data_IF_781562097364
#
_entry.id   IF_781562097364
#
_cell.length_a   1.000
_cell.length_b   1.000
_cell.length_c   1.000
_cell.angle_alpha   90.00
_cell.angle_beta   90.00
_cell.angle_gamma   90.00
#
_symmetry.space_group_name_H-M   'P 1'
#
loop_
_entity.id
_entity.type
_entity.pdbx_description
1 polymer ?
#
# COMPACT_ATOMS: atom_id res chain seq x y z
N UNK A 1 -17.93 20.07 25.97
CA UNK A 1 -15.87 19.92 25.86
C UNK A 1 -15.61 20.57 24.30
N UNK A 2 -15.02 21.62 24.10
CA UNK A 2 -14.49 21.44 22.58
C UNK A 2 -13.52 20.50 22.12
N UNK A 3 -14.20 19.52 21.48
CA UNK A 3 -12.54 18.80 21.02
C UNK A 3 -11.64 19.47 20.27
N UNK A 4 -10.52 19.44 20.95
CA UNK A 4 -9.02 19.66 20.48
C UNK A 4 -8.92 19.42 18.68
N UNK A 5 -8.99 20.14 18.04
CA UNK A 5 -8.62 19.74 16.64
C UNK A 5 -7.35 19.06 16.31
N UNK A 6 -7.00 18.43 15.77
CA UNK A 6 -5.67 18.10 15.69
C UNK A 6 -5.27 17.89 14.03
N UNK A 7 -4.01 17.93 13.78
CA UNK A 7 -3.54 18.14 12.79
C UNK A 7 -2.96 16.57 12.37
N UNK A 8 -3.37 15.63 11.60
CA UNK A 8 -3.39 14.30 11.33
C UNK A 8 -2.60 14.22 9.93
N UNK A 9 -2.00 13.19 10.08
CA UNK A 9 -1.47 12.80 8.73
C UNK A 9 -1.67 11.15 8.80
N UNK A 10 -2.26 11.15 7.27
CA UNK A 10 -3.56 10.05 6.66
C UNK A 10 -3.00 8.76 6.03
N UNK A 11 -2.78 7.29 6.81
CA UNK A 11 -2.06 6.76 5.92
C UNK A 11 -3.47 5.99 4.70
N UNK A 12 -3.16 6.13 3.61
CA UNK A 12 -3.80 5.86 2.51
C UNK A 12 -2.92 4.59 1.61
N UNK A 13 -3.99 4.02 1.12
CA UNK A 13 -3.51 2.61 0.94
C UNK A 13 -3.48 2.35 -0.82
N UNK A 14 -4.56 3.94 -1.36
CA UNK A 14 -5.36 3.14 -2.46
C UNK A 14 -6.89 2.86 -2.16
N UNK A 15 -6.95 2.00 -1.04
CA UNK A 15 -8.92 1.55 -0.85
C UNK A 15 -9.12 1.90 -0.08
N UNK A 16 -10.76 1.76 0.14
CA UNK A 16 -12.05 2.61 0.34
C UNK A 16 -11.65 2.72 1.56
N UNK A 17 -11.06 1.99 2.34
CA UNK A 17 -11.67 2.16 4.04
C UNK A 17 -10.39 3.35 4.56
N UNK A 18 -9.07 3.49 4.28
CA UNK A 18 -8.19 4.31 4.24
C UNK A 18 -8.33 6.20 3.58
N UNK A 19 -9.29 5.65 2.72
CA UNK A 19 -9.89 7.10 1.80
C UNK A 19 -11.54 7.74 3.04
N UNK A 20 -12.35 6.49 3.45
CA UNK A 20 -13.21 6.55 5.05
C UNK A 20 -12.61 7.42 5.97
N UNK A 21 -11.59 6.58 6.11
CA UNK A 21 -10.69 6.88 7.34
C UNK A 21 -10.50 9.01 7.45
N UNK A 22 -10.23 9.46 6.60
CA UNK A 22 -9.84 10.72 5.95
C UNK A 22 -11.42 11.44 6.53
N UNK A 23 -12.20 10.82 6.02
CA UNK A 23 -13.73 11.59 5.93
C UNK A 23 -14.05 11.52 7.74
N UNK A 24 -13.90 10.40 8.56
CA UNK A 24 -13.54 10.65 9.65
C UNK A 24 -13.05 11.83 10.42
N UNK A 25 -12.19 11.90 10.57
CA UNK A 25 -10.90 13.04 10.64
C UNK A 25 -11.88 14.56 10.34
N UNK A 26 -12.33 14.80 9.10
CA UNK A 26 -12.73 15.83 8.97
C UNK A 26 -14.11 16.26 9.64
N UNK A 27 -15.24 15.08 9.70
CA UNK A 27 -16.33 14.81 10.00
C UNK A 27 -16.32 15.22 11.89
N UNK A 28 -14.90 14.70 12.63
CA UNK A 28 -14.62 15.33 13.53
C UNK A 28 -13.85 16.53 14.05
N UNK A 29 -13.71 17.37 12.82
CA UNK A 29 -12.81 18.91 12.42
C UNK A 29 -11.76 19.09 13.18
N UNK A 30 -11.15 17.50 12.62
CA UNK A 30 -9.53 17.70 12.81
C UNK A 30 -8.77 18.14 10.78
N UNK A 31 -7.93 18.20 10.72
CA UNK A 31 -7.47 18.62 9.61
C UNK A 31 -6.48 17.37 8.95
N UNK A 32 -6.68 17.48 8.03
CA UNK A 32 -5.84 16.10 7.49
C UNK A 32 -4.27 17.06 6.61
N UNK A 33 -3.56 16.69 7.27
CA UNK A 33 -2.20 17.77 6.84
C UNK A 33 -1.21 17.18 5.49
N UNK A 34 -0.98 15.73 5.65
CA UNK A 34 -0.29 15.31 4.98
C UNK A 34 -0.86 13.60 4.50
N UNK A 35 -0.67 12.97 3.76
CA UNK A 35 -1.64 11.86 2.99
C UNK A 35 0.02 10.71 3.32
N UNK A 36 0.52 10.26 4.05
CA UNK A 36 1.52 8.89 4.02
C UNK A 36 0.96 7.01 2.96
N UNK A 37 2.28 6.83 2.53
CA UNK A 37 1.83 5.80 1.63
C UNK A 37 3.34 4.37 1.54
N UNK A 38 3.02 3.76 1.87
CA UNK A 38 4.08 2.58 1.99
C UNK A 38 4.32 1.85 0.90
N UNK A 39 4.97 1.68 -0.07
CA UNK A 39 4.31 0.80 -1.39
C UNK A 39 5.86 0.03 -1.53
N UNK A 40 5.85 -1.23 -2.41
CA UNK A 40 6.41 -2.60 -3.01
C UNK A 40 7.94 -1.19 -3.03
N UNK A 41 9.34 -2.25 -2.59
CA UNK A 41 10.49 -1.78 -3.13
C UNK A 41 10.26 -1.69 -4.55
N UNK A 42 10.78 -0.30 -5.61
CA UNK A 42 10.91 0.18 -6.73
C UNK A 42 11.88 -0.72 -7.53
N UNK A 43 12.23 -2.14 -8.00
CA UNK A 43 13.34 -2.73 -8.05
C UNK A 43 14.03 -1.87 -9.10
N UNK A 44 15.55 -1.77 -9.38
CA UNK A 44 16.21 -1.80 -10.48
C UNK A 44 15.70 -2.08 -11.66
N UNK A 45 15.12 -2.12 -12.29
CA UNK A 45 15.16 -2.08 -13.57
C UNK A 45 15.89 -1.62 -14.91
N UNK A 46 16.25 -2.07 -15.70
CA UNK A 46 17.02 -1.60 -16.92
C UNK A 46 15.82 -1.09 -17.81
N UNK A 47 14.79 -1.25 -17.86
CA UNK A 47 13.19 -0.86 -18.60
C UNK A 47 12.10 -0.04 -17.58
N UNK A 48 11.87 0.95 -17.92
CA UNK A 48 10.97 1.59 -17.35
C UNK A 48 9.84 1.00 -17.78
N UNK A 49 8.74 0.41 -16.95
CA UNK A 49 7.40 0.30 -17.28
C UNK A 49 6.79 1.69 -17.60
N UNK A 50 6.17 1.38 -18.87
CA UNK A 50 5.79 2.76 -19.54
C UNK A 50 4.55 3.47 -18.44
N UNK A 51 3.87 2.78 -17.27
CA UNK A 51 3.46 3.43 -16.38
C UNK A 51 4.05 3.99 -15.29
N UNK A 52 4.78 3.64 -15.16
CA UNK A 52 6.15 4.33 -14.22
C UNK A 52 6.76 5.27 -14.59
N UNK A 53 6.95 5.75 -16.11
CA UNK A 53 7.67 6.58 -16.65
C UNK A 53 6.64 7.83 -16.76
N UNK A 54 5.43 7.73 -16.83
CA UNK A 54 4.22 8.55 -17.05
C UNK A 54 4.13 9.03 -15.40
N UNK A 55 4.36 8.46 -14.40
CA UNK A 55 4.25 8.48 -13.10
C UNK A 55 5.65 9.73 -12.64
N UNK A 56 6.92 9.36 -13.12
CA UNK A 56 7.91 10.36 -13.14
C UNK A 56 7.76 11.37 -13.74
N UNK A 57 7.16 11.22 -15.07
CA UNK A 57 6.91 12.76 -15.77
C UNK A 57 6.15 13.60 -14.88
N UNK A 58 4.90 13.01 -14.01
CA UNK A 58 3.61 14.00 -13.92
C UNK A 58 4.33 14.93 -12.46
N UNK A 59 5.71 14.31 -12.03
CA UNK A 59 6.03 15.11 -11.22
C UNK A 59 6.10 14.64 -9.39
N UNK A 60 5.08 13.25 -9.59
CA UNK A 60 4.55 12.47 -8.60
C UNK A 60 5.58 11.89 -7.48
N UNK A 61 6.40 11.84 -8.10
CA UNK A 61 7.74 11.32 -7.13
C UNK A 61 8.43 12.57 -6.88
N UNK A 62 9.01 12.61 -6.01
CA UNK A 62 10.38 13.65 -5.87
C UNK A 62 11.43 12.99 -5.94
N UNK A 63 12.30 13.48 -6.09
CA UNK A 63 13.87 12.74 -6.07
C UNK A 63 14.34 12.13 -5.03
N UNK A 64 14.68 10.71 -4.69
CA UNK A 64 15.37 10.36 -3.36
C UNK A 64 16.62 10.92 -3.50
N UNK A 65 17.11 12.14 -2.60
CA UNK A 65 18.54 12.47 -2.62
C UNK A 65 18.65 11.51 -1.58
N UNK A 66 19.34 11.06 -2.07
CA UNK A 66 20.30 9.65 -1.37
C UNK A 66 20.71 8.08 -1.96
N UNK A 67 21.17 8.53 -3.11
CA UNK A 67 22.56 7.14 -3.33
C UNK A 67 23.08 7.25 -4.81
N UNK A 68 23.80 8.38 -5.33
CA UNK A 68 24.02 8.27 -6.91
C UNK A 68 25.49 8.11 -6.45
N UNK A 69 26.20 7.04 -6.72
CA UNK A 69 27.31 6.95 -6.76
C UNK A 69 27.57 6.19 -8.36
N UNK A 70 27.82 6.96 -9.20
CA UNK A 70 28.08 7.28 -10.26
C UNK A 70 28.70 5.90 -11.27
N UNK A 71 28.24 5.43 -12.30
CA UNK A 71 28.83 4.55 -12.90
C UNK A 71 28.30 4.87 -14.72
N UNK A 72 28.84 5.82 -15.05
CA UNK A 72 29.39 5.82 -16.63
C UNK A 72 29.18 4.93 -17.38
N UNK A 73 28.80 4.04 -18.40
CA UNK A 73 29.10 3.75 -19.25
C UNK A 73 28.42 3.80 -20.34
N UNK A 74 28.84 4.57 -21.50
CA UNK A 74 28.17 4.95 -22.66
C UNK A 74 28.27 3.46 -23.67
N UNK A 75 27.43 3.49 -23.83
CA UNK A 75 26.22 2.22 -24.49
C UNK A 75 27.06 2.70 -26.22
N UNK A 76 27.87 1.98 -26.99
CA UNK A 76 27.80 2.29 -28.68
C UNK A 76 26.74 1.26 -29.30
N UNK A 77 25.95 1.89 -30.19
CA UNK A 77 25.22 1.38 -30.76
C UNK A 77 25.71 0.46 -31.94
N UNK A 78 25.65 -0.55 -31.98
CA UNK A 78 26.36 -1.51 -33.10
C UNK A 78 24.97 -1.82 -33.99
N UNK A 79 25.24 -1.60 -35.12
CA UNK A 79 23.54 -1.69 -36.10
C UNK A 79 24.00 -2.85 -37.28
N UNK A 80 23.70 -4.02 -36.57
CA UNK A 80 23.58 -5.11 -37.88
C UNK A 80 22.38 -5.60 -37.89
N UNK A 81 22.45 -4.91 -39.64
CA UNK A 81 21.08 -5.00 -40.82
C UNK A 81 21.49 -6.62 -40.68
N UNK A 82 20.29 -7.44 -41.02
CA UNK A 82 20.08 -8.77 -41.79
C UNK A 82 18.36 -8.89 -42.17
N UNK A 83 18.26 -8.72 -43.40
CA UNK A 83 17.20 -8.76 -44.28
C UNK A 83 17.28 -10.50 -44.00
N UNK A 84 16.28 -11.17 -44.03
CA UNK A 84 15.27 -12.23 -44.84
C UNK A 84 13.68 -12.46 -44.49
N UNK A 85 13.21 -12.54 -45.74
CA UNK A 85 11.75 -12.75 -45.57
C UNK A 85 11.55 -14.61 -45.07
N UNK A 86 10.63 -14.84 -44.36
CA UNK A 86 9.37 -15.60 -44.85
C UNK A 86 8.73 -16.03 -43.91
N UNK A 87 7.78 -16.22 -43.64
CA UNK A 87 7.01 -16.29 -42.55
C UNK A 87 6.39 -17.59 -41.72
N UNK A 88 6.31 -16.99 -40.71
CA UNK A 88 5.47 -18.28 -39.41
C UNK A 88 4.45 -17.50 -39.06
N UNK A 89 3.29 -18.00 -38.91
CA UNK A 89 2.03 -17.52 -38.27
C UNK A 89 2.19 -18.14 -36.68
N UNK A 90 2.97 -18.61 -36.27
CA UNK A 90 3.26 -19.54 -35.14
C UNK A 90 4.29 -18.45 -33.79
N UNK A 91 4.94 -17.60 -34.74
CA UNK A 91 5.99 -16.85 -33.75
C UNK A 91 5.81 -16.10 -33.27
N UNK A 92 4.74 -14.90 -33.59
CA UNK A 92 4.04 -14.10 -32.88
C UNK A 92 3.18 -14.70 -31.70
N UNK A 93 2.86 -15.64 -31.84
CA UNK A 93 1.88 -16.11 -30.85
C UNK A 93 2.74 -16.40 -29.29
N UNK A 94 4.14 -17.15 -29.97
CA UNK A 94 4.79 -17.42 -28.88
C UNK A 94 5.46 -16.66 -28.42
N UNK A 95 5.92 -15.35 -28.78
CA UNK A 95 6.34 -14.18 -28.65
C UNK A 95 5.57 -13.52 -27.34
N UNK A 96 3.87 -13.27 -28.17
CA UNK A 96 2.59 -12.31 -26.95
C UNK A 96 2.49 -13.31 -25.93
N UNK A 97 2.56 -14.57 -25.78
CA UNK A 97 2.54 -15.30 -24.48
C UNK A 97 3.67 -15.09 -23.82
N UNK A 98 4.79 -15.02 -23.95
CA UNK A 98 6.01 -15.06 -23.21
C UNK A 98 6.08 -13.41 -22.67
N UNK A 99 5.29 -12.70 -23.41
CA UNK A 99 5.44 -11.07 -23.42
C UNK A 99 4.26 -11.02 -22.14
N UNK A 100 3.14 -12.18 -22.19
CA UNK A 100 2.31 -11.86 -21.21
C UNK A 100 2.07 -12.63 -20.37
N UNK A 101 3.39 -13.60 -19.80
CA UNK A 101 3.67 -14.66 -18.93
C UNK A 101 4.89 -13.63 -18.10
N UNK A 102 6.11 -13.35 -18.87
CA UNK A 102 6.77 -11.68 -18.17
C UNK A 102 5.90 -10.88 -17.70
N UNK A 103 5.03 -10.01 -17.95
CA UNK A 103 3.99 -9.27 -17.43
C UNK A 103 3.00 -9.91 -16.28
N UNK A 104 3.02 -10.82 -16.48
CA UNK A 104 1.71 -11.92 -15.35
C UNK A 104 3.21 -12.18 -14.15
N UNK A 105 4.53 -12.67 -14.31
CA UNK A 105 5.53 -12.81 -13.10
C UNK A 105 5.71 -11.38 -12.87
N UNK A 106 5.84 -10.41 -13.70
CA UNK A 106 6.06 -8.75 -13.20
C UNK A 106 5.32 -8.88 -12.13
N UNK A 107 4.01 -8.85 -12.63
CA UNK A 107 2.81 -8.18 -11.63
C UNK A 107 2.42 -8.77 -9.94
N UNK A 108 2.97 -10.35 -10.20
CA UNK A 108 3.27 -10.93 -8.57
C UNK A 108 4.38 -10.55 -8.09
N UNK A 109 5.86 -10.21 -8.61
CA UNK A 109 7.02 -9.75 -7.71
C UNK A 109 6.17 -8.04 -7.48
N UNK A 110 5.65 -7.31 -8.01
CA UNK A 110 5.33 -6.22 -7.61
C UNK A 110 3.94 -6.00 -6.14
N UNK A 111 3.16 -7.38 -6.00
CA UNK A 111 2.70 -8.16 -4.83
C UNK A 111 3.52 -8.38 -3.69
N UNK A 112 4.53 -7.24 -2.99
CA UNK A 112 4.82 -8.23 -1.75
C UNK A 112 3.66 -9.04 -0.61
N UNK A 113 3.73 -10.38 -0.42
CA UNK A 113 3.01 -10.80 0.59
C UNK A 113 3.08 -9.66 1.84
N UNK A 114 2.56 -8.87 2.16
CA UNK A 114 2.82 -7.93 3.76
C UNK A 114 1.25 -8.03 4.10
N UNK A 115 1.29 -8.91 5.36
CA UNK A 115 -0.01 -8.40 5.95
C UNK A 115 -0.32 -7.14 6.92
N UNK A 116 0.85 -6.40 7.03
CA UNK A 116 0.66 -5.31 7.43
C UNK A 116 0.02 -3.98 6.53
N UNK A 117 0.52 -3.95 5.26
CA UNK A 117 0.11 -3.09 3.93
C UNK A 117 -0.25 -3.60 2.70
N UNK A 118 -0.96 -2.96 1.93
CA UNK A 118 -1.75 -2.93 0.79
C UNK A 118 -1.10 -2.83 -0.55
N UNK A 119 -0.51 -3.63 -1.12
CA UNK A 119 0.40 -3.21 -2.18
C UNK A 119 -0.11 -3.22 -3.94
N UNK A 120 -1.37 -3.82 -3.79
CA UNK A 120 -2.22 -3.92 -4.74
C UNK A 120 -3.04 -2.59 -5.22
N UNK A 121 -2.87 -2.01 -6.16
CA UNK A 121 -3.53 -0.74 -7.06
C UNK A 121 -2.31 0.45 -6.29
N UNK A 122 -0.99 0.23 -5.70
CA UNK A 122 -0.59 1.73 -5.45
C UNK A 122 0.16 2.29 -6.53
N UNK A 123 -0.10 2.22 -7.56
CA UNK A 123 0.53 2.88 -8.79
C UNK A 123 -0.89 4.24 -9.33
N UNK A 124 -1.75 3.95 -8.19
CA UNK A 124 -2.86 5.08 -7.96
C UNK A 124 -2.87 5.94 -7.22
N UNK A 125 -2.14 5.89 -6.32
CA UNK A 125 -2.18 6.54 -5.15
C UNK A 125 -1.55 8.12 -5.17
N UNK A 126 -0.82 8.13 -6.02
CA UNK A 126 0.17 9.50 -5.87
C UNK A 126 -0.73 10.54 -7.27
N UNK A 127 -2.01 9.60 -7.84
CA UNK A 127 -3.30 10.61 -8.26
C UNK A 127 -4.35 11.42 -6.81
N UNK A 128 -4.22 11.09 -5.57
CA UNK A 128 -4.75 11.51 -4.66
C UNK A 128 -4.54 12.67 -3.91
N UNK A 129 -2.94 13.04 -4.64
CA UNK A 129 -1.92 14.20 -4.00
C UNK A 129 -3.39 15.22 -4.74
N UNK A 130 -3.22 15.39 -5.92
CA UNK A 130 -4.05 16.09 -7.43
C UNK A 130 -5.33 16.15 -6.72
N UNK A 131 -5.58 14.86 -6.37
CA UNK A 131 -7.68 14.47 -5.81
C UNK A 131 -7.69 15.80 -4.87
N UNK A 132 -7.27 15.12 -3.98
CA UNK A 132 -7.76 15.60 -2.95
C UNK A 132 -6.84 16.96 -2.12
N UNK A 133 -5.99 17.37 -3.01
CA UNK A 133 -4.97 18.85 -2.48
C UNK A 133 -4.13 18.90 -0.88
N UNK A 134 -3.85 17.79 -0.82
CA UNK A 134 -2.91 17.11 0.18
C UNK A 134 -1.52 16.67 0.06
N UNK A 135 -0.79 17.55 0.42
CA UNK A 135 0.82 16.81 0.17
C UNK A 135 0.92 15.19 0.50
N UNK A 136 1.49 14.35 -0.48
CA UNK A 136 1.65 12.91 -0.26
C UNK A 136 3.16 12.43 0.14
N UNK A 137 3.59 11.87 0.54
CA UNK A 137 4.63 11.14 0.84
C UNK A 137 4.71 9.79 1.05
N UNK A 138 5.54 9.16 -0.07
CA UNK A 138 5.75 7.88 -0.38
C UNK A 138 6.74 7.57 0.40
N UNK A 139 7.26 6.32 0.55
CA UNK A 139 8.28 5.34 0.66
C UNK A 139 8.19 4.10 0.67
N UNK A 140 9.19 3.28 0.31
CA UNK A 140 9.23 1.70 0.36
C UNK A 140 9.33 0.61 1.21
N UNK A 141 8.61 0.17 1.07
CA UNK A 141 8.26 -1.00 2.50
C UNK A 141 9.97 -1.94 2.41
N UNK A 142 10.62 -1.71 3.64
CA UNK A 142 11.73 -2.16 4.04
C UNK A 142 11.73 -3.11 4.21
N UNK A 143 12.62 -4.94 4.69
CA UNK A 143 12.24 -5.67 5.51
C UNK A 143 11.42 -6.80 5.11
N UNK A 144 11.29 -7.39 6.52
CA UNK A 144 10.42 -8.46 6.47
C UNK A 144 9.49 -8.46 7.32
N UNK A 145 8.13 -8.78 7.58
CA UNK A 145 7.49 -9.21 8.94
C UNK A 145 8.05 -9.99 9.88
N UNK A 146 9.04 -9.22 10.92
CA UNK A 146 10.12 -10.37 11.89
C UNK A 146 9.34 -10.37 12.86
N UNK A 147 8.54 -9.42 13.63
CA UNK A 147 7.47 -9.89 14.66
C UNK A 147 6.33 -10.04 13.70
N UNK A 148 5.74 -11.57 13.73
CA UNK A 148 4.62 -11.60 13.52
C UNK A 148 3.22 -11.98 14.28
N UNK A 149 3.82 -11.30 15.97
CA UNK A 149 1.99 -11.34 16.80
C UNK A 149 1.40 -10.58 16.68
N UNK A 150 0.46 -10.96 17.02
CA UNK A 150 -0.86 -10.04 17.28
C UNK A 150 -0.54 -8.90 17.95
N UNK A 151 -0.02 -9.09 18.98
CA UNK A 151 0.49 -7.34 19.51
C UNK A 151 1.70 -7.49 19.32
N UNK A 152 1.91 -6.11 18.96
CA UNK A 152 3.51 -5.55 18.60
C UNK A 152 4.12 -5.41 19.75
N UNK A 153 5.09 -5.74 20.21
CA UNK A 153 6.21 -5.04 20.99
C UNK A 153 7.08 -3.89 20.05
N UNK A 154 7.91 -3.27 20.76
CA UNK A 154 8.96 -2.71 20.09
C UNK A 154 10.19 -3.31 20.57
N UNK A 155 10.65 -3.08 19.30
CA UNK A 155 12.23 -4.46 19.02
C UNK A 155 13.11 -3.82 20.56
N UNK A 156 13.40 -4.45 21.35
CA UNK A 156 13.95 -4.21 22.15
C UNK A 156 15.84 -3.71 21.83
N UNK A 157 16.12 -2.88 21.98
CA UNK A 157 17.97 -3.22 21.52
C UNK A 157 19.03 -4.14 22.19
N UNK A 158 18.12 -4.38 23.37
CA UNK A 158 19.10 -5.44 23.81
C UNK A 158 18.51 -6.97 23.56
N UNK A 159 17.40 -7.19 22.98
CA UNK A 159 17.09 -8.95 22.29
C UNK A 159 18.63 -9.45 22.16
N UNK A 160 18.68 -10.78 22.55
CA UNK A 160 19.57 -11.66 22.30
C UNK A 160 19.13 -11.64 20.70
N UNK A 161 20.47 -11.59 19.47
CA UNK A 161 20.49 -12.36 18.35
C UNK A 161 20.65 -13.84 18.79
N UNK A 162 19.39 -14.69 18.18
CA UNK A 162 19.70 -15.35 18.30
C UNK A 162 20.48 -16.16 16.57
N UNK A 163 21.40 -16.44 16.93
CA UNK A 163 22.58 -16.77 16.23
C UNK A 163 23.99 -17.48 17.16
N UNK A 164 24.00 -17.84 18.13
CA UNK A 164 24.55 -18.91 19.14
C UNK A 164 24.77 -19.94 18.32
N UNK A 165 25.63 -19.49 17.17
CA UNK A 165 26.32 -20.83 16.59
C UNK A 165 27.63 -20.60 16.61
N UNK A 166 28.01 -21.14 17.40
CA UNK A 166 29.41 -21.47 17.65
C UNK A 166 30.40 -22.29 16.59
N UNK A 167 30.57 -21.92 15.41
CA UNK A 167 31.58 -22.59 14.66
C UNK A 167 31.95 -21.26 14.08
N UNK A 168 33.49 -21.49 14.62
CA UNK A 168 34.99 -20.82 13.86
C UNK A 168 34.71 -21.42 12.57
N UNK A 169 34.53 -20.75 11.42
CA UNK A 169 34.89 -20.89 10.32
C UNK A 169 35.04 -19.55 9.30
N UNK A 170 35.98 -18.66 9.68
CA UNK A 170 36.12 -17.59 9.25
C UNK A 170 36.26 -17.50 7.59
N UNK A 171 35.22 -17.62 6.57
CA UNK A 171 35.18 -17.50 5.34
C UNK A 171 34.43 -15.65 5.21
N UNK A 172 35.28 -14.86 4.44
CA UNK A 172 34.35 -13.84 5.00
C UNK A 172 33.59 -13.66 3.47
N UNK A 173 32.56 -13.68 3.66
CA UNK A 173 31.25 -12.69 2.78
C UNK A 173 30.87 -11.64 3.41
N UNK A 174 31.42 -10.21 3.11
CA UNK A 174 30.97 -9.12 3.98
C UNK A 174 29.89 -8.53 3.85
N UNK A 175 29.07 -9.27 3.48
CA UNK A 175 27.92 -8.35 2.71
C UNK A 175 26.48 -9.25 3.70
N UNK A 176 26.64 -10.22 4.34
CA UNK A 176 25.54 -11.55 4.92
C UNK A 176 25.24 -10.67 6.65
N UNK A 177 25.39 -9.48 6.97
CA UNK A 177 25.60 -9.08 8.28
C UNK A 177 24.72 -7.83 8.77
N UNK A 178 24.18 -7.40 7.93
CA UNK A 178 23.03 -6.47 7.97
C UNK A 178 22.15 -6.86 9.24
N UNK A 179 21.41 -6.24 10.20
CA UNK A 179 20.73 -6.80 11.20
C UNK A 179 19.33 -6.80 10.20
N UNK A 180 18.38 -8.13 10.56
CA UNK A 180 17.42 -7.65 9.96
C UNK A 180 16.55 -7.26 9.89
N UNK A 181 15.47 -6.41 9.15
CA UNK A 181 15.12 -5.14 9.02
C UNK A 181 13.31 -5.45 9.60
N UNK A 182 12.39 -5.06 10.62
CA UNK A 182 11.09 -5.39 10.48
C UNK A 182 10.57 -4.19 9.93
N UNK A 183 9.54 -4.53 8.75
CA UNK A 183 8.69 -4.16 7.97
C UNK A 183 8.40 -3.06 8.32
N UNK A 184 7.51 -2.68 10.09
CA UNK A 184 6.79 -2.07 10.83
C UNK A 184 8.01 -0.80 10.72
N UNK A 185 9.56 -0.50 10.44
CA UNK A 185 9.91 0.41 10.69
C UNK A 185 9.72 1.08 9.69
N UNK A 186 9.45 0.70 8.49
CA UNK A 186 9.44 1.73 7.32
C UNK A 186 8.68 3.14 7.49
N UNK A 187 7.30 2.31 8.12
CA UNK A 187 6.38 3.45 9.19
C UNK A 187 6.81 4.23 9.39
N UNK A 188 7.55 4.30 10.36
CA UNK A 188 8.02 5.01 11.65
C UNK A 188 9.02 5.69 11.27
N UNK A 189 9.84 5.40 9.91
CA UNK A 189 10.50 6.25 9.26
C UNK A 189 9.84 7.07 8.11
N UNK A 190 8.93 6.75 7.52
CA UNK A 190 8.34 7.66 6.56
C UNK A 190 7.13 8.96 7.94
N UNK A 191 6.78 8.29 8.92
CA UNK A 191 6.32 9.39 9.57
C UNK A 191 7.23 10.65 10.21
N UNK A 192 8.22 9.98 10.26
CA UNK A 192 9.87 10.56 11.37
C UNK A 192 9.69 12.15 10.23
N UNK A 193 10.26 11.60 9.14
CA UNK A 193 9.74 12.67 8.08
C UNK A 193 8.76 13.52 7.86
N UNK A 194 7.70 12.93 7.53
CA UNK A 194 6.43 14.24 7.92
C UNK A 194 6.25 14.99 8.37
N UNK A 195 6.31 14.49 9.82
CA UNK A 195 6.57 15.18 11.51
C UNK A 195 7.75 16.56 10.42
N UNK A 196 9.17 15.88 10.43
CA UNK A 196 9.81 17.72 10.20
C UNK A 196 9.60 18.12 8.78
N UNK A 197 8.50 17.93 7.87
CA UNK A 197 7.90 18.92 6.77
C UNK A 197 6.49 19.10 7.26
N UNK A 198 5.91 19.13 8.73
CA UNK A 198 4.59 19.46 9.03
C UNK A 198 4.82 19.13 10.71
N UNK A 199 5.86 20.38 11.27
CA UNK A 199 5.74 19.71 12.62
C UNK A 199 4.84 20.59 13.69
N UNK A 200 3.34 20.56 12.89
CA UNK A 200 2.26 20.48 13.67
C UNK A 200 1.94 19.54 13.94
N UNK A 201 1.70 18.08 12.82
CA UNK A 201 1.85 16.84 12.78
C UNK A 201 1.19 16.79 14.46
N UNK A 202 0.43 16.01 15.36
CA UNK A 202 0.31 15.43 16.50
C UNK A 202 -0.45 14.05 16.05
N UNK A 203 -1.46 13.81 15.03
CA UNK A 203 -2.01 12.32 14.96
C UNK A 203 -1.73 11.62 13.98
N UNK A 204 -2.08 10.11 13.59
CA UNK A 204 -2.20 9.26 12.56
C UNK A 204 -3.34 9.05 12.96
N UNK A 205 -3.75 8.86 11.32
CA UNK A 205 -4.94 8.11 11.00
C UNK A 205 -5.02 6.88 10.18
N UNK A 206 -5.69 6.03 10.26
CA UNK A 206 -5.59 4.93 9.71
C UNK A 206 -7.04 3.94 9.07
N UNK A 207 -7.10 3.06 8.49
CA UNK A 207 -8.53 2.22 7.66
C UNK A 207 -8.85 0.95 8.27
N UNK A 208 -7.52 0.61 9.65
CA UNK A 208 -8.02 -1.19 10.22
C UNK A 208 -9.02 -0.44 10.33
N UNK A 209 -9.83 -2.00 9.62
CA UNK A 209 -11.62 -2.35 10.72
C UNK A 209 -10.93 -3.45 11.14
N UNK A 210 -10.97 -4.50 11.22
CA UNK A 210 -10.62 -5.74 12.01
C UNK A 210 -9.57 -6.44 12.40
N UNK A 211 -8.24 -6.39 11.74
CA UNK A 211 -6.88 -6.01 12.02
C UNK A 211 -6.10 -5.84 12.86
N UNK A 212 -5.79 -6.74 14.26
CA UNK A 212 -5.26 -6.35 15.59
C UNK A 212 -3.98 -6.25 15.06
N UNK A 213 -3.37 -7.14 14.26
CA UNK A 213 -1.91 -7.09 13.78
C UNK A 213 -1.85 -5.57 13.40
N UNK A 214 -2.34 -4.95 12.33
CA UNK A 214 -2.57 -3.83 11.61
C UNK A 214 -2.56 -2.35 12.69
N UNK A 215 -3.74 -2.45 13.51
CA UNK A 215 -3.12 -1.56 14.59
C UNK A 215 -2.56 -1.71 15.45
N UNK A 216 -2.13 -2.69 15.89
CA UNK A 216 -1.33 -2.88 16.72
C UNK A 216 0.40 -2.17 16.85
N UNK A 217 1.02 -2.49 15.46
CA UNK A 217 2.13 -2.19 14.93
C UNK A 217 1.70 -0.25 14.79
N UNK A 218 0.56 -0.03 14.25
CA UNK A 218 0.27 1.47 13.76
C UNK A 218 0.75 2.24 15.43
N UNK A 219 -0.62 1.82 16.01
CA UNK A 219 -0.49 2.25 17.83
C UNK A 219 0.90 1.85 18.55
N UNK A 220 1.92 1.41 18.36
CA UNK A 220 2.80 1.58 18.67
C UNK A 220 3.97 2.65 18.02
N UNK A 221 3.72 2.54 16.81
CA UNK A 221 4.70 3.31 15.78
C UNK A 221 4.11 5.28 16.34
N UNK A 222 2.71 5.17 16.78
CA UNK A 222 2.21 6.43 17.00
C UNK A 222 2.89 6.86 18.05
N UNK A 223 2.83 6.03 19.23
CA UNK A 223 3.03 5.78 20.79
C UNK A 223 5.07 6.56 20.86
N UNK A 224 5.57 5.89 19.63
CA UNK A 224 7.56 5.96 19.79
C UNK A 224 7.26 7.48 19.29
N UNK A 225 6.71 7.94 18.58
CA UNK A 225 6.67 9.17 17.97
C UNK A 225 5.83 10.64 18.51
N UNK A 226 5.17 9.82 19.51
CA UNK A 226 4.00 11.18 20.28
C UNK A 226 2.58 11.47 19.93
N UNK A 227 2.92 10.47 18.52
CA UNK A 227 1.47 11.07 17.85
C UNK A 227 -0.01 9.87 18.38
N UNK A 228 -1.07 10.94 18.52
CA UNK A 228 -2.46 10.33 19.10
C UNK A 228 -2.66 8.94 17.49
N UNK A 229 -2.65 7.92 17.81
CA UNK A 229 -3.55 7.15 16.66
C UNK A 229 -4.90 7.46 16.67
N UNK A 230 -6.32 7.17 15.47
CA UNK A 230 -6.91 7.64 15.00
C UNK A 230 -7.47 6.33 14.18
N UNK A 231 -8.15 5.08 15.18
CA UNK A 231 -8.55 4.00 14.28
C UNK A 231 -10.24 4.46 13.85
N UNK A 232 -10.66 4.96 13.71
CA UNK A 232 -12.25 5.52 13.40
C UNK A 232 -13.29 4.50 12.97
N UNK A 233 -12.30 3.02 12.40
CA UNK A 233 -13.35 2.20 11.84
C UNK A 233 -12.89 0.96 12.58
N UNK A 234 -11.72 1.01 13.60
CA UNK A 234 -11.69 -0.07 14.48
C UNK A 234 -12.57 -0.73 15.43
N UNK A 235 -12.94 -2.37 14.71
CA UNK A 235 -14.04 -3.20 15.32
C UNK A 235 -15.35 -2.93 14.75
N UNK A 236 -15.39 -2.08 13.52
CA UNK A 236 -16.66 -1.37 13.15
C UNK A 236 -17.99 -2.59 13.23
N UNK A 237 -17.61 -3.63 13.11
CA UNK A 237 -19.34 -4.15 13.50
C UNK A 237 -20.04 -4.61 14.79
N UNK A 238 -19.24 -4.47 15.74
CA UNK A 238 -19.14 -3.42 17.16
C UNK A 238 -19.43 -2.49 17.57
N UNK A 239 -19.32 -1.55 16.58
CA UNK A 239 -19.51 -0.19 16.36
C UNK A 239 -21.00 0.29 16.81
N UNK A 240 -21.58 1.36 17.64
CA UNK A 240 -23.19 1.79 17.44
C UNK A 240 -23.44 2.04 15.80
N UNK A 241 -24.67 1.54 15.02
CA UNK A 241 -24.55 2.57 13.68
C UNK A 241 -25.21 3.68 14.18
N UNK A 242 -24.75 4.80 13.02
CA UNK A 242 -24.79 6.09 13.40
C UNK A 242 -26.69 5.98 13.45
N UNK A 243 -27.13 7.07 14.43
CA UNK A 243 -28.51 6.74 14.53
C UNK A 243 -29.42 6.59 13.41
N UNK A 244 -29.52 7.36 12.47
CA UNK A 244 -30.24 7.22 11.12
C UNK A 244 -29.99 5.64 10.35
N UNK A 245 -29.41 4.68 10.53
CA UNK A 245 -28.73 3.24 9.97
C UNK A 245 -29.18 3.03 11.06
N UNK A 246 -30.27 1.47 10.77
CA UNK A 246 -30.18 0.74 11.42
C UNK A 246 -29.21 -0.42 11.88
N UNK A 247 -29.48 -1.74 12.77
CA UNK A 247 -28.49 -2.76 12.47
C UNK A 247 -28.07 -3.61 11.35
N UNK A 248 -26.81 -3.34 10.97
CA UNK A 248 -26.69 -4.08 9.47
C UNK A 248 -25.42 -4.99 9.16
N UNK A 249 -25.33 -5.57 8.63
CA UNK A 249 -24.29 -6.73 8.36
C UNK A 249 -22.92 -5.96 7.38
N UNK A 250 -23.60 -4.97 6.26
CA UNK A 250 -23.30 -4.32 5.53
C UNK A 250 -23.19 -2.74 5.71
N UNK A 251 -23.39 -2.52 7.02
CA UNK A 251 -23.24 -0.83 7.31
C UNK A 251 -22.34 -0.12 6.89
N UNK A 252 -21.11 -0.59 6.60
CA UNK A 252 -20.09 0.02 6.41
C UNK A 252 -20.08 0.96 5.10
N UNK A 253 -20.56 -0.18 4.25
CA UNK A 253 -20.54 -0.25 2.74
C UNK A 253 -21.62 0.97 2.66
N UNK A 254 -22.90 0.36 3.31
CA UNK A 254 -23.60 1.57 3.60
C UNK A 254 -23.31 3.19 3.80
N UNK A 255 -22.67 3.44 4.51
CA UNK A 255 -22.39 4.77 5.57
C UNK A 255 -21.45 4.78 4.34
N UNK A 256 -20.25 4.29 3.26
CA UNK A 256 -19.22 5.02 2.66
C UNK A 256 -20.75 5.43 1.37
N UNK A 257 -21.57 4.18 1.03
CA UNK A 257 -22.33 4.84 -0.23
C UNK A 257 -23.23 6.22 0.00
N UNK A 258 -23.47 6.46 1.42
CA UNK A 258 -24.15 7.44 1.76
C UNK A 258 -23.35 8.92 1.85
N UNK A 259 -21.76 8.33 1.78
CA UNK A 259 -20.65 9.68 1.73
C UNK A 259 -20.79 10.04 0.26
N UNK A 260 -21.21 9.10 -0.47
CA UNK A 260 -21.23 9.21 -1.78
C UNK A 260 -19.29 8.48 -2.66
N UNK A 261 -19.15 7.55 -1.54
CA UNK A 261 -17.85 6.82 -2.15
C UNK A 261 -18.20 6.01 -3.18
N UNK A 262 -17.66 5.60 -4.30
CA UNK A 262 -17.72 5.01 -5.49
C UNK A 262 -16.59 4.06 -5.40
N UNK A 263 -16.59 2.62 -4.73
CA UNK A 263 -15.63 1.65 -3.84
C UNK A 263 -15.71 0.23 -5.35
N UNK A 264 -14.26 0.47 -6.24
CA UNK A 264 -14.65 -0.53 -7.19
C UNK A 264 -13.72 -1.93 -6.94
N UNK A 265 -13.94 -2.87 -7.25
CA UNK A 265 -13.25 -4.26 -6.95
C UNK A 265 -11.81 -4.41 -7.79
N UNK A 266 -10.71 -4.37 -7.89
CA UNK A 266 -9.66 -4.43 -8.29
C UNK A 266 -8.39 -5.96 -8.20
N UNK A 267 -9.04 -6.54 -7.50
CA UNK A 267 -7.74 -7.79 -6.85
C UNK A 267 -9.42 -8.64 -6.25
N UNK A 268 -9.24 -9.59 -6.46
CA UNK A 268 -10.00 -10.48 -5.62
C UNK A 268 -8.79 -11.96 -5.54
N UNK A 269 -9.09 -12.23 -3.79
CA UNK A 269 -8.48 -12.98 -3.59
C UNK A 269 -9.23 -14.10 -2.11
N UNK A 270 -10.62 -14.23 -2.64
CA UNK A 270 -11.67 -14.53 -2.02
C UNK A 270 -12.91 -15.20 -1.93
N UNK A 271 -12.75 -16.80 -1.97
CA UNK A 271 -13.61 -17.95 -2.25
C UNK A 271 -15.18 -17.47 -2.67
N UNK A 272 -15.60 -17.58 -3.43
CA UNK A 272 -16.68 -16.87 -3.63
C UNK A 272 -17.37 -15.67 -4.67
N UNK A 273 -16.11 -14.96 -5.31
CA UNK A 273 -16.13 -14.08 -5.85
C UNK A 273 -15.42 -14.07 -7.15
N UNK A 274 -16.04 -14.25 -8.67
CA UNK A 274 -15.09 -14.26 -9.91
C UNK A 274 -14.73 -13.58 -10.44
N UNK A 275 -13.98 -13.42 -11.93
CA UNK A 275 -13.30 -12.46 -12.43
C UNK A 275 -14.13 -11.24 -12.69
N UNK A 276 -15.87 -11.89 -13.11
CA UNK A 276 -16.97 -11.21 -13.60
C UNK A 276 -16.97 -9.85 -12.35
N UNK A 277 -16.75 -10.03 -11.31
CA UNK A 277 -16.67 -9.66 -10.25
C UNK A 277 -16.14 -8.14 -10.27
N UNK A 278 -14.54 -7.96 -10.83
CA UNK A 278 -14.12 -6.66 -11.06
C UNK A 278 -14.83 -5.65 -11.67
N UNK A 279 -14.22 -4.67 -11.17
CA UNK A 279 -15.08 -3.15 -11.25
C UNK A 279 -16.36 -3.55 -10.38
N UNK A 280 -16.81 -3.94 -10.26
CA UNK A 280 -18.04 -3.82 -9.74
C UNK A 280 -18.05 -2.68 -8.43
N UNK A 281 -18.94 -1.92 -8.28
CA UNK A 281 -18.88 -1.17 -6.96
C UNK A 281 -19.61 -1.76 -5.76
N UNK A 282 -18.79 -2.16 -4.96
CA UNK A 282 -19.21 -2.29 -3.46
C UNK A 282 -19.99 -1.33 -2.19
N UNK A 283 -19.53 -0.31 -2.50
CA UNK A 283 -20.24 0.83 -1.87
C UNK A 283 -21.40 0.84 -2.33
N UNK A 284 -21.62 1.15 -3.63
CA UNK A 284 -23.23 1.10 -4.33
C UNK A 284 -24.21 0.27 -4.16
N UNK A 285 -25.70 1.00 -4.00
CA UNK A 285 -26.12 0.11 -3.91
C UNK A 285 -26.81 -0.24 -5.21
N UNK A 286 -26.61 -1.33 -5.85
CA UNK A 286 -26.95 -2.00 -7.16
C UNK A 286 -27.64 -1.25 -8.41
N UNK A 287 -26.44 -1.16 -9.33
CA UNK A 287 -26.66 -0.49 -10.60
C UNK A 287 -27.62 -1.33 -11.28
N UNK A 288 -28.80 -1.08 -11.65
CA UNK A 288 -29.76 -1.59 -11.43
C UNK A 288 -29.72 -1.72 -13.71
N UNK A 289 -28.39 -2.29 -14.15
CA UNK A 289 -27.78 -2.97 -15.82
C UNK A 289 -27.45 -3.94 -15.14
N UNK A 290 -26.80 -5.13 -14.66
CA UNK A 290 -26.27 -6.36 -15.17
C UNK A 290 -26.92 -7.37 -14.18
N UNK A 291 -27.28 -8.31 -15.62
CA UNK A 291 -28.58 -9.20 -15.14
C UNK A 291 -28.11 -10.01 -13.70
N UNK A 292 -29.51 -10.11 -13.18
CA UNK A 292 -29.96 -11.53 -12.08
C UNK A 292 -29.84 -12.61 -12.44
N UNK A 293 -28.67 -13.10 -12.85
CA UNK A 293 -28.42 -14.74 -12.92
C UNK A 293 -28.22 -14.91 -11.71
N UNK A 294 -29.60 -15.89 -11.03
CA UNK A 294 -30.03 -16.07 -10.02
C UNK A 294 -28.90 -17.64 -9.54
N UNK A 295 -28.00 -17.78 -8.62
CA UNK A 295 -27.66 -18.66 -8.07
C UNK A 295 -28.56 -19.38 -6.94
N UNK A 296 -29.36 -20.41 -7.61
CA UNK A 296 -30.37 -21.30 -6.70
C UNK A 296 -28.94 -22.35 -5.87
N UNK A 297 -29.33 -22.03 -4.47
CA UNK A 297 -28.88 -22.97 -3.82
C UNK A 297 -27.62 -23.78 -4.13
N UNK A 298 -26.77 -24.16 -2.78
CA UNK A 298 -26.93 -25.39 -2.04
C UNK A 298 -26.38 -25.08 -0.41
#
# INVERSE_FOLDING_TARGET
>A
MSQQQLNVIALISGGKDSLYSILHCLKNGHKVVALANLHPPLGCREHESATYAAYRVSGALQHDDGDDQGADREVEADVVQRESENGDYDEEEEEEEEEEEEEEEEEEEEDLDSYMYQTVGHSIVPLYQSALGIPLYRAPIRGTALDTARDYQTPSASAPRHGDNDNDNANANANANAPAEDETESLFRLLQHIMRAHPSANAVSAGAILSTYQRTRIENVAARLGLVPLAWLWMYPALPPPVERGVSVVGLLEDMAACGCEARIIKIASGGLDVDDLWGDVAGGGDGGGGARGRRGL
#
